data_IF_722455598206
#
_entry.id   IF_722455598206
#
_cell.length_a   1.000
_cell.length_b   1.000
_cell.length_c   1.000
_cell.angle_alpha   90.00
_cell.angle_beta   90.00
_cell.angle_gamma   90.00
#
_symmetry.space_group_name_H-M   'P 1'
#
loop_
_entity.id
_entity.type
_entity.pdbx_description
1 polymer ?
#
# COMPACT_ATOMS: atom_id res chain seq x y z
N UNK A 1 11.21 7.47 -35.40
CA UNK A 1 10.37 7.15 -34.02
C UNK A 1 11.19 6.64 -33.58
N UNK A 2 11.94 5.13 -33.48
CA UNK A 2 12.54 4.78 -32.65
C UNK A 2 13.20 5.41 -31.84
N UNK A 3 14.13 5.70 -32.78
CA UNK A 3 15.70 6.97 -31.96
C UNK A 3 15.05 7.91 -31.41
N UNK A 4 13.78 8.31 -31.27
CA UNK A 4 13.44 9.53 -30.52
C UNK A 4 12.53 8.87 -28.74
N UNK A 5 12.30 7.65 -29.27
CA UNK A 5 11.90 6.88 -28.13
C UNK A 5 13.43 6.18 -27.15
N UNK A 6 14.27 5.66 -27.65
CA UNK A 6 15.23 6.06 -27.20
C UNK A 6 15.91 6.67 -26.25
N UNK A 7 16.12 8.00 -26.99
CA UNK A 7 16.17 9.11 -26.32
C UNK A 7 15.19 9.71 -24.84
N UNK A 8 14.08 9.18 -25.13
CA UNK A 8 13.09 9.71 -23.88
C UNK A 8 13.20 8.88 -23.15
N UNK A 9 13.69 7.36 -23.33
CA UNK A 9 14.09 6.32 -22.18
C UNK A 9 15.18 6.79 -21.36
N UNK A 10 16.60 7.41 -22.32
CA UNK A 10 17.73 7.77 -21.74
C UNK A 10 17.24 8.53 -20.65
N UNK A 11 16.33 9.78 -20.94
CA UNK A 11 16.05 11.11 -20.31
C UNK A 11 14.97 11.11 -19.22
N UNK A 12 14.82 9.98 -19.38
CA UNK A 12 13.12 9.60 -17.98
C UNK A 12 12.96 10.26 -16.83
N UNK A 13 14.27 10.47 -16.27
CA UNK A 13 14.70 10.47 -15.31
C UNK A 13 14.12 12.78 -15.03
N UNK A 14 15.05 12.70 -16.18
CA UNK A 14 15.73 14.53 -16.53
C UNK A 14 13.65 14.67 -16.49
N UNK A 15 13.25 13.77 -17.30
CA UNK A 15 11.82 14.61 -17.87
C UNK A 15 10.95 14.47 -16.65
N UNK A 16 10.57 13.45 -15.78
CA UNK A 16 9.86 13.14 -15.24
C UNK A 16 10.29 14.29 -13.58
N UNK A 17 11.55 14.88 -13.51
CA UNK A 17 11.94 15.85 -12.55
C UNK A 17 11.70 17.37 -13.10
N UNK A 18 11.31 17.53 -14.30
CA UNK A 18 10.78 18.75 -14.76
C UNK A 18 10.10 18.53 -14.58
N UNK A 19 8.84 17.93 -15.25
CA UNK A 19 7.62 18.16 -15.32
C UNK A 19 7.15 18.10 -13.54
N UNK A 20 7.55 17.16 -12.51
CA UNK A 20 7.95 17.79 -11.33
C UNK A 20 7.53 19.04 -10.90
N UNK A 21 8.60 19.70 -11.06
CA UNK A 21 9.20 21.02 -10.75
C UNK A 21 8.10 21.89 -11.30
N UNK A 22 7.63 21.68 -12.81
CA UNK A 22 7.27 22.48 -13.49
C UNK A 22 5.44 22.41 -13.36
N UNK A 23 4.80 21.48 -13.02
CA UNK A 23 3.67 21.51 -12.36
C UNK A 23 3.34 21.82 -10.91
N UNK A 24 4.56 22.48 -10.34
CA UNK A 24 4.20 23.47 -9.01
C UNK A 24 4.21 24.66 -9.54
N UNK A 25 4.07 25.10 -10.83
CA UNK A 25 3.26 26.70 -11.25
C UNK A 25 2.07 26.36 -11.20
N UNK A 26 1.13 25.08 -11.81
CA UNK A 26 -0.03 25.41 -12.09
C UNK A 26 -1.00 24.55 -10.95
N UNK A 27 -0.05 23.59 -10.31
CA UNK A 27 -0.77 23.54 -9.28
C UNK A 27 -0.04 23.08 -7.85
N UNK A 28 0.55 23.62 -6.49
CA UNK A 28 1.22 23.63 -5.26
C UNK A 28 1.48 21.90 -4.87
N UNK A 29 2.44 21.30 -5.87
CA UNK A 29 2.34 19.35 -4.80
C UNK A 29 2.63 19.74 -3.52
N UNK A 30 1.65 18.47 -3.25
CA UNK A 30 1.60 18.62 -1.56
C UNK A 30 2.85 17.16 -1.50
N UNK A 31 3.93 17.05 -1.32
CA UNK A 31 4.96 16.56 -0.76
C UNK A 31 4.90 15.51 0.80
N UNK A 32 4.19 16.02 1.57
CA UNK A 32 4.20 15.31 2.93
C UNK A 32 3.97 14.30 2.92
N UNK A 33 3.31 13.60 2.15
CA UNK A 33 2.93 12.01 2.37
C UNK A 33 3.08 11.35 0.87
N UNK A 34 4.03 10.91 0.70
CA UNK A 34 4.01 9.90 -0.84
C UNK A 34 3.79 8.18 -0.51
N UNK A 35 2.70 8.38 -1.35
CA UNK A 35 2.46 6.98 -1.73
C UNK A 35 3.28 6.08 -2.92
N UNK A 36 3.25 4.61 -2.45
CA UNK A 36 4.01 3.83 -3.17
C UNK A 36 3.59 2.99 -3.64
N UNK A 37 3.23 2.59 -4.83
CA UNK A 37 2.61 0.97 -5.01
C UNK A 37 3.02 0.13 -6.30
N UNK A 38 3.44 -0.89 -6.47
CA UNK A 38 3.92 -1.06 -7.83
C UNK A 38 2.34 -1.90 -8.73
N UNK A 39 2.63 -2.17 -9.90
CA UNK A 39 1.70 -2.60 -10.80
C UNK A 39 2.36 -3.32 -12.04
N UNK A 40 1.63 -4.21 -12.87
CA UNK A 40 2.83 -5.09 -13.79
C UNK A 40 1.96 -4.99 -15.28
N UNK A 41 2.40 -4.67 -16.13
CA UNK A 41 1.75 -4.63 -17.53
C UNK A 41 2.46 -6.31 -18.03
N UNK A 42 1.17 -7.33 -18.75
CA UNK A 42 1.92 -8.48 -19.39
C UNK A 42 1.76 -8.05 -20.97
N UNK A 43 2.80 -8.78 -21.43
CA UNK A 43 2.65 -8.77 -23.39
C UNK A 43 1.99 -9.86 -23.92
N UNK A 44 1.58 -9.69 -24.74
CA UNK A 44 0.84 -10.70 -25.42
C UNK A 44 1.95 -11.91 -26.28
N UNK A 45 2.80 -11.47 -25.80
CA UNK A 45 4.27 -12.57 -26.50
C UNK A 45 4.46 -13.55 -25.72
N UNK A 46 4.99 -14.84 -25.35
CA UNK A 46 5.37 -15.77 -24.65
C UNK A 46 7.22 -15.87 -24.66
N UNK A 47 7.56 -15.26 -25.23
CA UNK A 47 9.17 -15.06 -25.13
C UNK A 47 9.80 -13.64 -24.51
N UNK A 48 10.13 -14.26 -23.31
CA UNK A 48 11.45 -13.19 -22.47
C UNK A 48 12.01 -12.35 -22.93
N UNK A 49 12.47 -11.17 -22.90
CA UNK A 49 13.63 -10.30 -23.95
C UNK A 49 13.76 -9.11 -22.79
N UNK A 50 14.98 -8.57 -22.48
CA UNK A 50 15.34 -7.35 -21.62
C UNK A 50 14.37 -7.35 -20.10
N UNK A 51 13.77 -6.75 -19.64
CA UNK A 51 13.00 -6.21 -18.91
C UNK A 51 11.46 -7.46 -18.95
N UNK A 52 11.35 -7.77 -19.55
CA UNK A 52 9.99 -8.56 -20.04
C UNK A 52 10.44 -10.09 -19.69
N UNK A 53 9.98 -10.20 -18.18
CA UNK A 53 10.31 -11.57 -17.88
C UNK A 53 8.93 -12.29 -17.23
N UNK A 54 8.94 -13.63 -16.69
CA UNK A 54 7.88 -14.51 -16.62
C UNK A 54 8.18 -13.85 -14.98
N UNK A 55 6.90 -13.77 -14.03
CA UNK A 55 6.81 -13.28 -12.58
C UNK A 55 5.32 -13.52 -12.27
N UNK A 56 5.39 -12.92 -11.12
CA UNK A 56 4.00 -12.99 -10.08
C UNK A 56 2.79 -11.97 -10.90
N UNK A 57 2.19 -12.42 -12.28
CA UNK A 57 1.04 -11.39 -12.49
C UNK A 57 -0.13 -11.07 -11.72
N UNK A 58 -0.04 -9.77 -11.54
CA UNK A 58 -1.45 -9.44 -10.59
C UNK A 58 -2.78 -9.52 -11.41
N UNK A 59 -2.81 -10.18 -12.76
CA UNK A 59 -4.15 -10.65 -13.49
C UNK A 59 -3.99 -12.09 -13.89
N UNK A 60 -3.16 -12.78 -12.54
CA UNK A 60 -3.01 -13.89 -13.21
C UNK A 60 -2.57 -14.29 -14.70
N UNK A 61 -2.30 -13.76 -15.57
CA UNK A 61 -1.64 -13.83 -17.08
C UNK A 61 -0.18 -15.06 -16.89
N UNK A 62 -0.57 -15.58 -18.09
CA UNK A 62 0.73 -16.91 -18.39
C UNK A 62 1.65 -16.01 -19.30
N UNK A 63 1.73 -14.68 -19.37
CA UNK A 63 2.98 -13.91 -19.96
C UNK A 63 3.79 -13.44 -19.61
N UNK A 64 5.39 -13.29 -20.04
CA UNK A 64 5.77 -11.83 -19.45
C UNK A 64 5.36 -10.62 -18.84
N UNK A 65 5.76 -10.07 -18.51
CA UNK A 65 5.89 -9.01 -17.85
C UNK A 65 6.51 -8.09 -17.15
N UNK A 66 6.33 -7.04 -16.75
CA UNK A 66 7.34 -5.74 -16.66
C UNK A 66 6.50 -5.07 -14.92
N UNK A 67 7.33 -5.07 -14.53
CA UNK A 67 6.18 -4.15 -13.21
C UNK A 67 7.15 -2.88 -12.72
N UNK A 68 6.29 -1.59 -12.99
CA UNK A 68 6.47 -0.54 -12.86
C UNK A 68 6.05 -0.11 -11.19
N UNK A 69 7.56 0.62 -10.50
CA UNK A 69 7.27 1.51 -9.35
C UNK A 69 6.60 2.60 -10.01
N UNK A 70 5.56 3.09 -9.08
CA UNK A 70 5.19 4.58 -8.76
C UNK A 70 4.74 5.62 -7.86
N UNK A 71 5.80 6.60 -7.37
CA UNK A 71 5.30 7.41 -6.47
C UNK A 71 4.51 8.46 -6.96
N UNK A 72 3.50 8.55 -5.86
CA UNK A 72 2.23 9.68 -6.29
C UNK A 72 2.17 10.87 -4.65
N UNK A 73 1.86 11.49 -5.26
CA UNK A 73 2.20 12.66 -3.73
C UNK A 73 0.89 12.61 -2.96
N UNK A 74 0.65 13.29 -2.26
CA UNK A 74 -0.48 13.32 -1.09
C UNK A 74 -1.93 13.64 -1.73
N UNK A 75 -2.03 14.27 -2.73
CA UNK A 75 -3.12 14.47 -3.65
C UNK A 75 -3.48 13.49 -4.62
N UNK A 76 -3.15 12.55 -4.60
CA UNK A 76 -2.74 11.01 -5.66
C UNK A 76 -1.86 11.18 -7.11
N UNK A 77 -1.40 12.74 -7.17
CA UNK A 77 -0.50 13.20 -8.11
C UNK A 77 0.37 12.54 -8.74
N UNK A 78 0.82 11.82 -9.80
CA UNK A 78 2.23 11.07 -10.36
C UNK A 78 3.22 12.23 -10.19
N UNK A 79 4.10 11.46 -9.16
CA UNK A 79 5.51 12.25 -9.60
C UNK A 79 6.83 11.30 -10.64
N UNK A 80 7.13 10.11 -9.89
CA UNK A 80 8.30 9.37 -10.21
C UNK A 80 7.62 7.95 -10.62
N UNK A 81 8.49 7.34 -11.99
CA UNK A 81 8.34 5.69 -11.74
C UNK A 81 9.62 5.60 -12.68
N UNK A 82 9.43 3.97 -12.39
CA UNK A 82 10.52 3.44 -12.68
C UNK A 82 10.01 2.06 -13.19
N UNK A 83 10.60 1.24 -14.36
CA UNK A 83 10.35 -0.29 -15.12
C UNK A 83 11.28 -1.09 -14.47
N UNK A 84 10.89 -2.37 -14.08
CA UNK A 84 11.91 -3.04 -13.26
C UNK A 84 11.29 -4.80 -14.39
N UNK A 85 12.33 -5.54 -14.83
CA UNK A 85 12.24 -6.65 -14.49
C UNK A 85 10.85 -7.41 -13.69
N UNK A 86 9.94 -8.52 -14.75
CA UNK A 86 8.61 -8.94 -14.63
C UNK A 86 8.94 -9.86 -13.37
N UNK A 87 9.95 -10.85 -13.08
CA UNK A 87 10.65 -11.30 -12.16
C UNK A 87 11.41 -10.76 -10.25
N UNK A 88 11.68 -9.27 -10.89
CA UNK A 88 11.70 -8.85 -9.26
C UNK A 88 11.18 -9.10 -8.58
N UNK A 89 11.51 -8.76 -7.38
CA UNK A 89 10.36 -8.80 -6.21
C UNK A 89 10.23 -7.14 -5.70
N UNK A 90 9.15 -7.03 -6.12
CA UNK A 90 8.39 -5.49 -5.68
C UNK A 90 8.97 -4.86 -3.89
N UNK A 91 9.53 -5.51 -3.21
CA UNK A 91 10.09 -4.90 -2.32
C UNK A 91 11.23 -3.90 -2.28
N UNK A 92 11.97 -4.95 -3.46
CA UNK A 92 13.57 -4.23 -4.17
C UNK A 92 13.56 -2.84 -4.89
N UNK A 93 12.34 -2.52 -5.55
CA UNK A 93 12.12 -1.63 -6.19
C UNK A 93 12.09 -0.03 -5.84
N UNK A 94 11.91 -0.27 -4.25
CA UNK A 94 11.30 1.26 -3.63
C UNK A 94 12.86 1.79 -3.49
N UNK A 95 13.99 1.45 -3.22
CA UNK A 95 15.13 2.06 -2.88
C UNK A 95 15.51 3.09 -3.87
N UNK A 96 15.48 2.44 -5.28
CA UNK A 96 15.87 2.55 -6.30
C UNK A 96 15.27 4.03 -6.36
N UNK A 97 13.88 3.82 -6.31
CA UNK A 97 13.15 5.18 -6.88
C UNK A 97 12.77 6.05 -5.92
N UNK A 98 12.77 5.62 -4.86
CA UNK A 98 12.52 6.63 -3.55
C UNK A 98 14.48 7.38 -3.17
N UNK A 99 15.19 7.01 -3.87
CA UNK A 99 16.88 7.39 -4.05
C UNK A 99 16.35 8.47 -4.93
N UNK A 100 15.74 8.52 -5.94
CA UNK A 100 15.82 9.30 -7.10
C UNK A 100 14.93 10.43 -6.84
N UNK A 101 13.77 10.22 -6.17
CA UNK A 101 13.03 11.39 -4.85
C UNK A 101 14.19 11.85 -4.50
N UNK A 102 14.90 11.24 -3.87
CA UNK A 102 15.51 12.20 -2.45
C UNK A 102 16.18 13.25 -3.21
N UNK A 103 16.91 12.26 -4.78
CA UNK A 103 18.31 13.97 -5.42
C UNK A 103 17.34 14.64 -6.58
N UNK A 104 16.60 14.07 -7.46
CA UNK A 104 16.34 14.77 -8.27
C UNK A 104 14.86 15.64 -8.45
N UNK A 105 13.88 15.80 -7.35
CA UNK A 105 12.67 15.98 -6.77
C UNK A 105 12.79 16.67 -5.57
N UNK A 106 13.78 16.98 -4.71
CA UNK A 106 14.04 17.42 -3.66
C UNK A 106 13.41 17.56 -2.75
N UNK A 107 12.77 16.44 -2.38
CA UNK A 107 11.77 15.79 -1.39
C UNK A 107 12.39 14.97 -0.35
N UNK A 108 13.27 15.53 0.46
CA UNK A 108 13.86 14.80 1.72
C UNK A 108 12.94 15.11 2.69
N UNK A 109 12.01 15.26 3.16
CA UNK A 109 11.24 15.55 4.56
C UNK A 109 9.46 14.84 4.08
N UNK A 110 9.60 13.49 4.19
CA UNK A 110 7.72 12.64 3.77
C UNK A 110 7.77 11.93 4.62
N UNK A 111 6.31 11.27 4.92
CA UNK A 111 5.48 10.01 5.33
C UNK A 111 5.60 9.26 3.89
N UNK A 112 6.02 8.20 4.01
CA UNK A 112 6.09 7.10 2.91
C UNK A 112 4.97 6.45 3.46
N UNK A 113 4.42 6.01 2.49
CA UNK A 113 3.07 5.36 2.99
C UNK A 113 2.51 4.09 1.66
N UNK A 114 2.84 2.82 2.00
CA UNK A 114 2.45 1.66 1.11
C UNK A 114 1.78 0.29 1.64
N UNK A 115 1.38 -0.31 0.75
CA UNK A 115 1.00 -1.30 1.04
C UNK A 115 1.86 -2.49 1.83
N UNK A 116 1.33 -3.75 2.40
CA UNK A 116 1.83 -4.93 3.64
C UNK A 116 3.01 -5.29 2.53
N UNK A 117 2.86 -5.72 1.33
CA UNK A 117 3.97 -6.51 0.55
C UNK A 117 5.39 -5.29 0.01
N UNK A 118 5.24 -4.19 0.38
CA UNK A 118 6.25 -3.62 0.61
C UNK A 118 6.82 -3.30 2.00
N UNK A 119 6.43 -3.35 2.86
CA UNK A 119 6.54 -3.38 4.58
C UNK A 119 8.13 -3.83 5.09
N UNK A 120 9.06 -4.52 4.14
CA UNK A 120 10.08 -5.21 4.49
C UNK A 120 10.61 -4.33 5.95
N UNK A 121 11.59 -5.06 7.19
CA UNK A 121 12.16 -4.57 7.85
C UNK A 121 13.47 -3.26 6.86
N UNK A 122 13.94 -3.84 5.94
CA UNK A 122 14.92 -3.00 5.22
C UNK A 122 14.02 -1.65 4.68
N UNK A 123 12.58 -1.79 4.14
CA UNK A 123 12.06 -0.20 3.56
C UNK A 123 11.75 0.24 4.77
N UNK A 124 11.16 -0.74 6.00
CA UNK A 124 10.87 0.67 6.96
C UNK A 124 12.43 0.90 7.53
N UNK A 125 13.21 0.80 7.66
CA UNK A 125 14.36 1.18 8.50
C UNK A 125 14.78 2.25 7.37
N UNK A 126 14.63 2.28 6.22
CA UNK A 126 15.21 3.44 5.30
C UNK A 126 14.28 4.80 5.31
N UNK A 127 13.27 4.18 5.28
CA UNK A 127 12.04 5.56 5.43
C UNK A 127 11.92 5.98 6.95
N UNK A 128 12.66 5.54 8.01
CA UNK A 128 12.95 5.74 9.88
C UNK A 128 14.38 6.92 9.37
N UNK A 129 15.11 6.74 8.50
CA UNK A 129 16.37 7.56 8.74
C UNK A 129 15.87 9.25 8.21
N UNK A 130 16.77 9.81 8.85
CA UNK A 130 16.42 11.33 9.24
C UNK A 130 15.02 11.96 9.61
N UNK A 131 14.52 12.79 8.65
CA UNK A 131 13.37 13.22 8.30
C UNK A 131 12.17 12.60 7.81
N UNK A 132 12.35 11.59 7.78
CA UNK A 132 11.22 10.63 6.71
C UNK A 132 10.38 9.52 7.89
N UNK A 133 9.27 9.39 8.05
CA UNK A 133 8.32 8.39 8.40
C UNK A 133 7.71 7.70 7.50
N UNK A 134 6.87 6.38 7.48
CA UNK A 134 6.56 5.50 7.05
C UNK A 134 5.15 5.26 7.81
N UNK A 135 4.09 4.88 7.15
CA UNK A 135 2.42 4.35 7.86
C UNK A 135 2.48 3.08 6.73
N UNK A 136 2.44 1.72 6.83
CA UNK A 136 2.57 0.73 6.05
C UNK A 136 1.62 -0.21 6.57
N UNK A 137 0.57 -0.86 6.16
CA UNK A 137 -0.26 -1.79 6.44
C UNK A 137 0.20 -3.31 7.13
N UNK A 138 -0.06 -3.85 7.84
CA UNK A 138 0.03 -4.68 8.38
C UNK A 138 -0.74 -5.88 8.52
N UNK A 139 -0.57 -6.90 8.58
CA UNK A 139 -1.26 -8.08 8.94
C UNK A 139 -1.44 -8.42 9.72
N UNK A 140 -3.19 -8.32 10.53
CA UNK A 140 -2.82 -9.00 12.13
C UNK A 140 -2.24 -10.48 12.01
N UNK A 141 -2.36 -11.59 10.85
CA UNK A 141 -2.55 -12.79 10.52
C UNK A 141 -0.67 -12.87 10.69
N UNK A 142 -0.02 -12.29 10.60
CA UNK A 142 1.61 -12.31 10.55
C UNK A 142 2.14 -11.91 11.64
N UNK A 143 1.31 -11.02 12.80
CA UNK A 143 1.96 -10.67 13.61
C UNK A 143 2.06 -11.59 15.03
N UNK A 144 2.85 -11.06 15.81
CA UNK A 144 3.38 -12.50 16.78
C UNK A 144 2.37 -12.20 17.87
N UNK A 145 1.61 -13.35 18.30
CA UNK A 145 0.67 -13.69 19.15
C UNK A 145 0.52 -12.66 20.18
N UNK A 146 1.38 -12.45 21.22
CA UNK A 146 1.02 -11.36 21.85
C UNK A 146 0.46 -10.29 21.56
N UNK A 147 1.42 -9.98 20.86
CA UNK A 147 0.83 -8.04 19.74
C UNK A 147 -0.70 -8.57 19.40
N UNK A 148 -0.75 -9.42 18.43
CA UNK A 148 -2.20 -9.52 18.10
C UNK A 148 -3.03 -10.07 19.15
N UNK A 149 -3.02 -10.33 19.87
CA UNK A 149 -3.96 -10.67 21.34
C UNK A 149 -4.55 -9.13 21.75
N UNK A 150 -2.83 -8.27 22.18
CA UNK A 150 -3.68 -6.59 22.67
C UNK A 150 -4.08 -6.53 21.40
N UNK A 151 -4.13 -6.45 20.26
CA UNK A 151 -4.77 -5.81 18.92
C UNK A 151 -6.00 -5.91 18.72
N UNK A 152 -6.31 -7.24 18.98
CA UNK A 152 -7.84 -8.01 19.16
C UNK A 152 -8.86 -7.83 20.26
N UNK A 153 -7.97 -7.25 21.50
CA UNK A 153 -8.82 -6.42 22.68
C UNK A 153 -9.26 -5.60 22.70
N UNK A 154 -10.88 -5.46 22.81
CA UNK A 154 -11.82 -4.64 22.35
C UNK A 154 -11.61 -3.33 23.20
N UNK A 155 -10.96 -3.41 24.30
CA UNK A 155 -10.68 -2.24 25.12
C UNK A 155 -9.61 -1.81 25.15
N UNK A 156 -9.05 -0.31 25.06
CA UNK A 156 -8.11 0.81 25.29
C UNK A 156 -8.27 1.83 23.67
N UNK A 157 -9.49 1.47 22.87
CA UNK A 157 -9.45 2.47 21.84
C UNK A 157 -9.83 3.89 22.20
N UNK A 158 -9.43 4.81 21.38
CA UNK A 158 -10.20 6.54 21.42
C UNK A 158 -10.58 6.57 20.06
N UNK A 159 -11.34 7.76 20.00
CA UNK A 159 -11.87 8.48 18.95
C UNK A 159 -10.95 9.38 18.58
N UNK A 160 -10.50 9.82 17.72
CA UNK A 160 -9.77 10.99 17.24
C UNK A 160 -9.85 11.93 17.83
N UNK A 161 -9.11 12.96 18.25
CA UNK A 161 -9.57 14.56 19.12
C UNK A 161 -10.04 13.90 20.88
N UNK A 162 -10.02 12.88 21.01
CA UNK A 162 -10.46 12.59 22.08
C UNK A 162 -9.27 11.33 23.09
N UNK A 163 -9.01 11.79 24.14
CA UNK A 163 -8.19 11.82 25.49
C UNK A 163 -8.57 10.15 25.95
N UNK A 164 -10.42 9.96 25.86
CA UNK A 164 -10.69 8.78 27.07
C UNK A 164 -10.50 7.33 25.76
N UNK A 165 -10.66 6.92 26.85
CA UNK A 165 -10.69 4.89 26.17
C UNK A 165 -11.99 4.49 26.73
N UNK A 166 -12.41 3.73 25.37
CA UNK A 166 -13.87 3.34 24.99
C UNK A 166 -13.51 1.78 24.94
N UNK A 167 -14.36 1.11 25.34
CA UNK A 167 -14.73 -0.47 25.29
C UNK A 167 -15.32 -0.54 23.88
N UNK A 168 -15.15 -0.97 22.59
CA UNK A 168 -15.68 -1.07 21.17
C UNK A 168 -17.13 -2.41 21.76
N UNK A 169 -16.99 -3.25 23.11
CA UNK A 169 -18.52 -3.57 23.00
C UNK A 169 -19.49 -2.67 23.86
N UNK A 170 -18.97 -1.65 24.17
CA UNK A 170 -19.83 -0.50 24.66
C UNK A 170 -20.81 0.10 23.56
N UNK A 171 -20.01 0.18 22.54
CA UNK A 171 -20.73 1.04 21.49
C UNK A 171 -22.16 0.40 21.25
N UNK A 172 -23.26 1.80 20.87
CA UNK A 172 -24.27 1.39 20.08
C UNK A 172 -24.22 1.76 18.56
N UNK A 173 -23.85 0.37 18.07
CA UNK A 173 -23.69 0.64 16.55
C UNK A 173 -24.84 0.88 15.68
N UNK A 174 -26.20 1.12 16.13
CA UNK A 174 -26.97 1.79 15.50
C UNK A 174 -26.93 3.48 15.41
N UNK A 175 -26.10 4.10 16.32
CA UNK A 175 -26.20 5.69 16.40
C UNK A 175 -25.32 6.02 14.75
N UNK A 176 -25.55 6.97 14.80
CA UNK A 176 -25.04 7.03 13.17
C UNK A 176 -23.76 7.90 12.88
N UNK A 177 -23.50 8.42 14.31
CA UNK A 177 -22.18 9.04 14.62
C UNK A 177 -21.01 7.86 15.18
N UNK A 178 -21.67 6.65 15.92
CA UNK A 178 -20.93 5.71 16.26
C UNK A 178 -20.70 4.98 14.86
N UNK A 179 -21.64 4.66 13.78
CA UNK A 179 -21.57 4.10 12.55
C UNK A 179 -20.72 4.49 11.54
N UNK A 180 -20.04 6.08 11.96
CA UNK A 180 -19.48 6.71 10.86
C UNK A 180 -17.77 6.78 11.74
N UNK A 181 -17.58 6.68 12.51
CA UNK A 181 -16.87 7.18 13.41
C UNK A 181 -15.39 6.05 13.19
N UNK A 182 -14.52 6.26 12.78
CA UNK A 182 -13.46 5.26 13.09
C UNK A 182 -12.91 5.05 14.35
N UNK A 183 -12.59 3.90 15.41
CA UNK A 183 -11.85 4.00 16.47
C UNK A 183 -10.46 3.58 16.49
N UNK A 184 -9.02 4.09 16.98
CA UNK A 184 -7.76 3.50 17.07
C UNK A 184 -7.25 3.08 18.39
N UNK A 185 -6.34 2.20 18.49
CA UNK A 185 -5.38 2.28 19.74
C UNK A 185 -4.00 2.08 18.63
N UNK A 186 -2.69 2.16 20.08
CA UNK A 186 -1.76 2.28 19.62
C UNK A 186 -0.65 1.27 20.54
N UNK A 187 -0.13 0.49 19.89
CA UNK A 187 0.57 -0.68 20.45
C UNK A 187 1.97 -0.20 20.31
N UNK A 188 3.20 -0.27 20.83
CA UNK A 188 4.32 0.54 20.91
C UNK A 188 4.89 -1.60 20.82
N UNK A 189 5.84 -1.45 19.57
CA UNK A 189 6.50 -2.69 19.41
C UNK A 189 8.38 -2.55 18.83
N UNK A 190 8.81 -2.95 19.49
CA UNK A 190 10.41 -3.31 19.22
C UNK A 190 10.59 -4.30 18.01
N UNK A 191 11.13 -3.67 16.80
CA UNK A 191 11.54 -4.84 15.66
C UNK A 191 13.24 -4.48 14.83
N UNK A 192 13.80 -5.49 16.28
CA UNK A 192 15.41 -5.32 16.33
C UNK A 192 15.86 -4.00 16.62
N UNK A 193 16.18 -2.84 16.24
CA UNK A 193 16.28 -1.41 16.50
C UNK A 193 15.89 -0.48 16.24
N UNK A 194 14.00 -1.05 15.88
CA UNK A 194 13.32 0.12 15.53
C UNK A 194 11.92 -0.10 16.81
N UNK A 195 12.18 1.20 17.00
CA UNK A 195 10.87 1.70 18.15
C UNK A 195 9.72 2.09 16.91
N UNK A 196 8.98 1.34 16.79
CA UNK A 196 7.50 1.28 15.79
C UNK A 196 6.36 1.21 17.13
N UNK A 197 4.70 2.33 16.10
CA UNK A 197 3.66 2.04 16.97
C UNK A 197 3.02 0.87 15.71
N UNK A 198 2.10 0.27 16.15
CA UNK A 198 1.25 -0.63 15.61
C UNK A 198 -0.28 0.48 15.54
N UNK A 199 -1.20 1.08 14.72
CA UNK A 199 -1.81 1.49 14.76
C UNK A 199 -3.16 0.42 14.29
N UNK A 200 -3.71 0.15 15.30
CA UNK A 200 -4.88 -0.55 15.08
C UNK A 200 -6.49 -0.12 15.26
N UNK A 201 -6.63 0.09 14.09
CA UNK A 201 -8.29 0.62 13.61
C UNK A 201 -9.27 -0.31 13.59
N UNK A 202 -10.59 0.40 14.00
CA UNK A 202 -11.90 0.35 14.34
C UNK A 202 -12.80 0.76 13.53
N UNK A 203 -13.73 0.33 12.41
CA UNK A 203 -14.84 1.18 12.03
C UNK A 203 -16.18 -0.04 12.08
N UNK A 204 -17.27 0.33 12.38
CA UNK A 204 -18.66 -0.55 12.36
C UNK A 204 -18.56 -0.14 11.03
N UNK A 205 -18.64 0.89 10.46
CA UNK A 205 -18.82 0.80 9.15
C UNK A 205 -18.27 -0.34 8.19
N UNK A 206 -17.18 -0.21 8.28
CA UNK A 206 -16.14 -1.46 7.76
C UNK A 206 -16.85 -2.79 8.02
N UNK A 207 -16.53 -3.65 9.29
CA UNK A 207 -17.42 -4.01 9.47
C UNK A 207 -18.31 -4.97 9.15
N UNK A 208 -19.24 -3.46 9.24
CA UNK A 208 -20.60 -3.95 8.58
C UNK A 208 -20.72 -4.73 6.82
N UNK A 209 -19.92 -3.38 5.96
CA UNK A 209 -19.46 -3.91 4.57
C UNK A 209 -18.73 -4.94 4.62
N UNK A 210 -18.00 -5.72 5.56
CA UNK A 210 -16.86 -6.66 5.31
C UNK A 210 -17.98 -7.97 5.63
N UNK A 211 -18.80 -7.81 6.21
CA UNK A 211 -20.23 -8.62 6.85
C UNK A 211 -20.97 -9.27 5.55
N UNK A 212 -21.46 -7.67 4.90
CA UNK A 212 -22.00 -8.31 3.48
C UNK A 212 -21.43 -8.94 2.72
N UNK A 213 -19.95 -8.76 2.22
CA UNK A 213 -19.07 -9.43 1.66
C UNK A 213 -18.96 -10.75 2.21
N UNK A 214 -18.90 -11.45 2.97
CA UNK A 214 -19.04 -12.65 3.42
C UNK A 214 -20.45 -13.16 3.66
N UNK A 215 -21.35 -12.79 3.65
CA UNK A 215 -22.82 -13.22 3.19
C UNK A 215 -22.68 -13.63 1.99
N UNK A 216 -22.44 -12.64 1.11
CA UNK A 216 -22.29 -12.89 -0.19
C UNK A 216 -21.95 -14.20 -0.80
N UNK A 217 -20.20 -14.48 -0.54
CA UNK A 217 -19.43 -15.22 -0.41
C UNK A 217 -20.17 -16.76 -0.23
N UNK A 218 -21.03 -16.65 1.45
CA UNK A 218 -21.63 -18.07 1.77
C UNK A 218 -22.28 -18.52 1.16
N UNK A 219 -23.65 -17.57 0.46
CA UNK A 219 -24.71 -17.58 -0.37
C UNK A 219 -24.25 -18.42 -1.48
N UNK A 220 -23.23 -17.67 -2.11
CA UNK A 220 -22.53 -18.20 -3.45
C UNK A 220 -22.13 -20.14 -2.91
N UNK A 221 -21.49 -20.06 -2.14
CA UNK A 221 -20.77 -21.48 -1.94
C UNK A 221 -22.29 -22.39 -1.71
N UNK A 222 -22.99 -22.20 -0.88
CA UNK A 222 -24.29 -22.65 -0.91
C UNK A 222 -25.11 -23.23 -2.18
N UNK A 223 -24.78 -21.78 -3.32
CA UNK A 223 -25.32 -22.50 -4.71
C UNK A 223 -24.84 -23.42 -5.42
N UNK A 224 -23.19 -23.30 -4.82
CA UNK A 224 -22.70 -24.39 -5.78
C UNK A 224 -22.53 -25.63 -5.10
N UNK A 225 -22.59 -25.58 -3.67
CA UNK A 225 -23.32 -27.22 -3.00
C UNK A 225 -24.63 -27.45 -3.66
N UNK A 226 -25.31 -27.11 -3.84
CA UNK A 226 -27.08 -26.99 -3.76
C UNK A 226 -27.20 -27.77 -5.58
N UNK A 227 -26.09 -27.26 -6.75
CA UNK A 227 -26.37 -27.41 -7.63
C UNK A 227 -25.33 -29.05 -8.25
N UNK A 228 -23.73 -28.53 -7.26
CA UNK A 228 -23.63 -30.53 -7.61
C UNK A 228 -24.36 -31.62 -6.98
N UNK A 229 -25.12 -30.94 -6.29
CA UNK A 229 -26.05 -32.17 -5.76
C UNK A 229 -27.34 -32.73 -6.58
N UNK A 230 -27.63 -31.90 -7.31
CA UNK A 230 -28.14 -32.42 -8.66
C UNK A 230 -27.78 -32.94 -9.31
N UNK A 231 -26.18 -32.79 -9.69
CA UNK A 231 -25.93 -33.65 -11.33
C UNK A 231 -25.48 -35.04 -10.63
N UNK A 232 -25.95 -35.50 -9.16
CA UNK A 232 -25.21 -36.91 -9.20
C UNK A 232 -27.11 -37.61 -8.85
#
# INVERSE_FOLDING_TARGET
MYRSLSVLAEESDFIQSELYRNSNYIHPRNKRILYYDCTNYYFEIEEESGLKRYGKSKEHRPNPIVTMGLFMDADGIPMAFDIFPGNQNEQTTLKPLESKILQDFGCSEFIFCSDAGLGSTANRRFNSLVNRAYVITHSLKKMKKEDRDIALNPVQFRKLGYSSFIDLRTLDETDEEVFNTVYYKEIPVVTGSMDETIIVTYSPKYKAYQRKIRARQIERAQKIIASSDRKR
#
